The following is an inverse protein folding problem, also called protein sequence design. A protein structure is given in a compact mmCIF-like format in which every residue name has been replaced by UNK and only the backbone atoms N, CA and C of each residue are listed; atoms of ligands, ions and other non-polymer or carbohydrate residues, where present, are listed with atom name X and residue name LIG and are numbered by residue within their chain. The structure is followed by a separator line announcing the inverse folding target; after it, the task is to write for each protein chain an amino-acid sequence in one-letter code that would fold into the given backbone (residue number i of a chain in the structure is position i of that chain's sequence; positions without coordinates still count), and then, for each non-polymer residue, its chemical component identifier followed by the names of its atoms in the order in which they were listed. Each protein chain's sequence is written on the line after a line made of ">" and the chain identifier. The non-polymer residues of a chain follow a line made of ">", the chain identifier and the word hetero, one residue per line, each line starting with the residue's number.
data_IF_658920572615
#
_entry.id   IF_658920572615
#
_cell.length_a   1.000
_cell.length_b   1.000
_cell.length_c   1.000
_cell.angle_alpha   90.00
_cell.angle_beta   90.00
_cell.angle_gamma   90.00
#
_symmetry.space_group_name_H-M   'P 1'
#
loop_
_entity.id
_entity.type
_entity.pdbx_description
1 polymer ?
#
# COMPACT_ATOMS: atom_id res chain seq x y z
N UNK A 1 5.60 29.16 0.57
CA UNK A 1 4.88 28.51 0.40
C UNK A 1 4.53 26.80 -0.17
N UNK A 2 5.80 26.57 -0.75
CA UNK A 2 5.95 25.06 -1.81
C UNK A 2 6.25 24.23 -0.48
N UNK A 3 7.19 24.49 0.31
CA UNK A 3 8.12 23.76 1.36
C UNK A 3 7.05 23.36 2.58
N UNK A 4 5.99 24.41 2.67
CA UNK A 4 4.97 24.70 3.67
C UNK A 4 3.95 23.59 3.47
N UNK A 5 3.86 23.75 1.97
CA UNK A 5 2.43 22.72 1.13
C UNK A 5 3.57 21.13 1.10
N UNK A 6 4.31 20.84 0.77
CA UNK A 6 5.06 19.25 0.78
C UNK A 6 4.84 18.84 2.08
N UNK A 7 5.34 19.58 3.07
CA UNK A 7 4.96 19.15 4.80
C UNK A 7 3.52 19.18 5.06
N UNK A 8 2.76 19.60 4.49
CA UNK A 8 1.59 19.12 4.81
C UNK A 8 0.72 17.85 4.17
N UNK A 9 1.32 17.28 2.78
CA UNK A 9 0.73 15.81 2.27
C UNK A 9 1.73 14.90 3.47
N UNK A 10 3.40 15.27 3.49
CA UNK A 10 3.67 14.21 4.62
C UNK A 10 3.54 13.85 5.86
N UNK A 11 2.94 15.18 6.54
CA UNK A 11 2.14 15.10 7.85
C UNK A 11 1.01 14.30 7.77
N UNK A 12 0.37 14.55 6.97
CA UNK A 12 -1.49 14.13 6.90
C UNK A 12 -2.20 15.11 7.23
N UNK A 13 -3.54 15.21 6.79
CA UNK A 13 -4.94 16.01 7.71
C UNK A 13 -4.63 16.08 9.26
N UNK A 14 -4.29 16.91 9.98
CA UNK A 14 -4.66 17.53 11.17
C UNK A 14 -5.95 18.22 12.05
N UNK A 15 -6.42 18.03 12.90
CA UNK A 15 -7.25 18.55 13.48
C UNK A 15 -7.52 19.87 13.92
N UNK A 16 -7.90 20.99 14.13
CA UNK A 16 -7.52 22.84 14.67
C UNK A 16 -6.38 21.94 16.21
N UNK A 17 -6.63 21.12 16.67
CA UNK A 17 -5.65 21.05 18.07
C UNK A 17 -4.14 20.62 17.58
N UNK A 18 -4.10 20.26 16.00
CA UNK A 18 -2.86 20.25 15.94
C UNK A 18 -3.05 18.18 16.06
N UNK A 19 -4.03 17.16 16.21
CA UNK A 19 -3.51 16.19 16.34
C UNK A 19 -3.74 15.29 14.81
N UNK A 20 -2.94 14.50 14.57
CA UNK A 20 -2.86 13.58 13.08
C UNK A 20 -4.67 13.04 13.11
N UNK A 21 -5.02 12.98 12.48
CA UNK A 21 -6.69 12.51 11.42
C UNK A 21 -6.32 11.69 10.61
N UNK A 22 -5.49 11.71 9.37
CA UNK A 22 -5.16 10.62 8.72
C UNK A 22 -3.73 10.80 8.73
N UNK A 23 -3.13 9.49 7.51
CA UNK A 23 -1.60 9.35 7.71
C UNK A 23 -1.09 10.38 6.21
N UNK A 24 -0.12 10.81 6.48
CA UNK A 24 0.54 11.18 5.48
C UNK A 24 1.29 10.55 4.59
N UNK A 25 1.75 10.88 3.80
CA UNK A 25 2.26 10.44 2.36
C UNK A 25 4.10 10.12 2.98
N UNK A 26 4.58 9.12 2.03
CA UNK A 26 5.88 9.05 2.80
C UNK A 26 6.72 9.64 1.31
N UNK A 27 8.15 10.53 2.12
CA UNK A 27 9.43 10.78 1.03
C UNK A 27 9.30 9.76 0.15
N UNK A 28 9.58 10.10 -1.32
CA UNK A 28 9.23 9.35 -2.13
C UNK A 28 7.93 8.45 -2.78
N UNK A 29 7.05 9.80 -2.48
CA UNK A 29 5.64 9.43 -3.33
C UNK A 29 5.64 10.14 -4.16
N UNK A 30 6.56 11.33 -4.63
CA UNK A 30 6.26 12.65 -5.34
C UNK A 30 6.31 12.31 -6.83
N UNK A 31 6.31 11.05 -7.19
CA UNK A 31 6.59 10.95 -8.88
C UNK A 31 5.76 10.97 -9.36
N UNK A 32 6.28 11.67 -10.70
CA UNK A 32 5.05 12.15 -11.67
C UNK A 32 4.14 10.80 -12.04
N UNK A 33 2.83 11.02 -12.98
CA UNK A 33 2.27 10.22 -12.97
C UNK A 33 0.95 9.99 -12.88
N UNK A 34 0.39 9.11 -13.74
CA UNK A 34 -1.40 9.26 -13.20
C UNK A 34 -1.98 8.93 -11.97
N UNK A 35 -1.12 8.73 -11.21
CA UNK A 35 -1.79 8.60 -10.07
C UNK A 35 -0.48 9.67 -8.87
N UNK A 36 0.29 10.34 -9.35
CA UNK A 36 1.18 10.74 -8.73
C UNK A 36 0.49 12.37 -8.04
N UNK A 37 1.58 13.08 -7.05
CA UNK A 37 1.30 14.34 -6.47
C UNK A 37 0.66 15.09 -7.60
N UNK A 38 0.69 14.94 -8.96
CA UNK A 38 0.18 15.12 -10.44
C UNK A 38 -1.58 15.58 -10.35
N UNK A 39 -1.26 14.35 -9.99
CA UNK A 39 -3.15 13.74 -10.06
C UNK A 39 -4.04 14.49 -8.88
N UNK A 40 -3.77 14.53 -7.61
CA UNK A 40 -4.08 15.66 -6.41
C UNK A 40 -3.81 16.46 -6.69
N UNK A 41 -2.94 17.36 -6.83
CA UNK A 41 -3.26 18.92 -7.22
C UNK A 41 -4.00 19.44 -8.50
N UNK A 42 -4.11 18.79 -9.18
CA UNK A 42 -4.66 18.80 -10.81
C UNK A 42 -6.70 18.62 -10.13
N UNK A 43 -7.33 19.96 -10.15
CA UNK A 43 -8.88 19.76 -10.28
C UNK A 43 -9.29 19.53 -11.00
N UNK A 44 -10.35 18.20 -11.09
CA UNK A 44 -11.10 17.67 -11.78
C UNK A 44 -12.28 18.40 -12.08
N UNK A 45 -12.58 19.33 -13.16
CA UNK A 45 -13.71 20.47 -13.54
C UNK A 45 -14.25 21.27 -12.41
N UNK A 46 -13.10 21.79 -11.69
CA UNK A 46 -12.86 22.84 -10.80
C UNK A 46 -13.22 22.24 -9.19
N UNK A 47 -13.20 21.04 -9.25
CA UNK A 47 -12.66 20.32 -7.67
C UNK A 47 -12.11 19.30 -7.79
N UNK A 48 -12.21 19.44 -6.30
CA UNK A 48 -10.75 18.11 -5.68
C UNK A 48 -11.27 16.16 -6.25
N UNK A 49 -10.40 16.05 -6.35
CA UNK A 49 -10.29 14.52 -6.33
C UNK A 49 -11.63 13.97 -5.97
N UNK A 50 -12.09 12.85 -5.55
CA UNK A 50 -13.15 12.33 -5.32
C UNK A 50 -14.34 13.43 -4.34
N UNK A 51 -14.33 14.29 -4.99
CA UNK A 51 -15.28 15.14 -3.78
C UNK A 51 -16.86 14.54 -4.57
N UNK A 52 -17.29 13.50 -5.21
CA UNK A 52 -18.14 12.88 -5.12
C UNK A 52 -18.81 12.23 -3.96
N UNK A 53 -17.67 11.62 -3.36
CA UNK A 53 -18.05 10.98 -1.97
C UNK A 53 -18.77 12.00 -0.90
N UNK A 54 -17.98 13.33 -0.62
CA UNK A 54 -18.62 14.77 0.11
C UNK A 54 -19.98 14.96 -0.63
N UNK A 55 -20.13 15.30 -1.93
CA UNK A 55 -21.66 15.52 -1.93
C UNK A 55 -23.12 14.53 -1.79
N UNK A 56 -22.47 13.09 -1.75
CA UNK A 56 -23.59 12.31 -1.49
C UNK A 56 -24.05 12.26 0.52
N UNK A 57 -22.69 13.12 0.65
CA UNK A 57 -23.19 13.36 1.93
C UNK A 57 -23.55 14.95 3.00
N UNK A 58 -23.10 15.95 1.41
CA UNK A 58 -23.71 17.03 2.12
C UNK A 58 -24.36 17.82 0.79
N UNK A 59 -25.04 17.20 -0.33
CA UNK A 59 -25.84 17.68 -1.30
C UNK A 59 -24.75 17.78 -2.47
N UNK A 60 -25.44 18.33 -4.22
CA UNK A 60 -25.08 18.61 -4.96
C UNK A 60 -23.76 19.47 -4.78
N UNK A 61 -24.37 20.69 -3.93
CA UNK A 61 -24.11 22.13 -4.00
C UNK A 61 -22.42 22.25 -2.80
N UNK A 62 -22.17 21.08 -2.36
CA UNK A 62 -21.53 21.35 -1.43
C UNK A 62 -20.14 22.02 -2.17
N UNK A 63 -19.73 23.08 -1.00
CA UNK A 63 -18.43 24.01 -1.19
C UNK A 63 -17.30 23.00 -0.81
N UNK A 64 -16.17 22.80 -1.89
CA UNK A 64 -14.89 21.94 -0.60
C UNK A 64 -14.39 23.37 -0.19
N UNK A 65 -14.03 24.51 -0.38
CA UNK A 65 -13.62 25.93 -0.30
C UNK A 65 -13.55 26.26 1.37
N UNK A 66 -15.00 25.91 1.91
CA UNK A 66 -15.01 26.28 3.21
C UNK A 66 -14.91 24.71 3.75
N UNK A 67 -14.42 23.94 3.86
CA UNK A 67 -14.90 22.20 4.43
C UNK A 67 -13.86 22.39 5.81
N UNK A 68 -14.78 22.34 6.39
CA UNK A 68 -14.38 22.09 7.92
C UNK A 68 -13.84 20.28 7.88
N UNK A 69 -12.67 20.03 8.29
CA UNK A 69 -12.49 19.11 8.33
C UNK A 69 -12.70 18.22 9.74
N UNK A 70 -13.16 18.82 10.73
CA UNK A 70 -12.79 17.90 11.83
C UNK A 70 -14.83 17.40 11.79
N UNK A 71 -15.89 18.51 11.38
CA UNK A 71 -16.99 18.26 11.93
C UNK A 71 -17.79 17.73 10.71
N UNK A 72 -17.37 18.01 9.11
CA UNK A 72 -17.22 17.46 8.03
C UNK A 72 -16.71 16.00 7.96
N UNK A 73 -15.66 15.40 8.35
CA UNK A 73 -14.97 14.48 8.47
C UNK A 73 -16.10 13.23 9.36
N UNK A 74 -16.27 13.70 10.18
CA UNK A 74 -17.70 13.54 11.66
C UNK A 74 -18.61 12.61 10.72
N UNK A 75 -19.33 13.48 10.02
CA UNK A 75 -20.59 12.92 9.53
C UNK A 75 -20.32 12.13 7.75
N UNK A 76 -19.21 12.32 7.77
CA UNK A 76 -19.02 11.58 6.07
C UNK A 76 -18.84 9.91 6.72
N UNK A 77 -17.99 10.07 7.63
CA UNK A 77 -17.96 8.48 8.46
C UNK A 77 -19.13 8.03 9.06
N UNK A 78 -20.12 8.72 9.40
CA UNK A 78 -21.36 8.58 10.36
C UNK A 78 -22.25 8.31 9.22
N UNK A 79 -22.39 8.87 8.29
CA UNK A 79 -23.23 8.37 7.04
C UNK A 79 -22.82 7.26 6.33
N UNK A 80 -21.15 7.62 5.54
CA UNK A 80 -21.07 6.46 4.36
C UNK A 80 -19.89 4.93 5.24
N UNK A 81 -19.39 5.70 6.77
CA UNK A 81 -18.93 4.82 7.59
C UNK A 81 -19.59 3.15 7.31
N UNK A 82 -20.78 2.78 7.58
CA UNK A 82 -21.39 1.71 7.95
C UNK A 82 -21.29 0.97 6.40
N UNK A 83 -21.58 1.44 5.41
CA UNK A 83 -21.71 0.67 4.13
C UNK A 83 -20.77 1.02 3.30
N UNK A 84 -20.00 1.89 3.43
CA UNK A 84 -19.00 2.36 2.39
C UNK A 84 -17.38 2.28 2.57
N UNK A 85 -17.42 2.56 4.10
CA UNK A 85 -15.87 2.65 5.09
C UNK A 85 -15.57 1.38 6.19
N UNK A 86 -16.86 0.41 6.22
CA UNK A 86 -16.64 -0.15 7.04
C UNK A 86 -15.62 -1.40 7.37
N UNK A 87 -15.47 -1.52 5.48
CA UNK A 87 -14.10 -2.62 5.31
C UNK A 87 -12.74 -2.80 6.25
N UNK A 88 -12.42 -1.48 6.86
CA UNK A 88 -11.31 -1.39 7.66
C UNK A 88 -11.40 -1.58 9.41
N UNK A 89 -13.25 -1.90 9.27
CA UNK A 89 -13.10 -1.99 11.26
C UNK A 89 -13.78 -3.44 11.33
N UNK A 90 -13.85 -4.07 10.73
CA UNK A 90 -14.94 -5.18 10.51
C UNK A 90 -13.58 -6.10 11.36
N UNK A 91 -14.33 -7.25 12.02
CA UNK A 91 -13.63 -8.39 12.91
C UNK A 91 -12.85 -9.67 11.62
N UNK A 92 -11.62 -9.77 11.79
CA UNK A 92 -11.38 -11.17 10.47
C UNK A 92 -11.64 -12.38 11.18
N UNK A 93 -12.04 -12.88 12.71
CA UNK A 93 -12.39 -13.83 13.52
C UNK A 93 -13.07 -14.95 12.36
N UNK A 94 -13.96 -14.68 11.90
CA UNK A 94 -15.04 -15.13 11.22
C UNK A 94 -14.20 -15.67 9.94
N UNK A 95 -13.65 -15.29 9.09
CA UNK A 95 -12.79 -15.20 7.70
C UNK A 95 -11.48 -16.04 8.32
N UNK A 96 -10.65 -16.18 9.33
CA UNK A 96 -9.93 -16.94 9.81
C UNK A 96 -10.70 -17.96 10.32
N UNK A 97 -11.60 -18.23 10.90
CA UNK A 97 -12.43 -19.10 11.33
C UNK A 97 -12.92 -20.12 10.49
N UNK A 98 -13.08 -19.89 9.33
CA UNK A 98 -13.34 -20.47 7.74
C UNK A 98 -11.71 -20.95 7.29
N UNK A 99 -11.01 -20.90 7.48
CA UNK A 99 -9.70 -21.14 6.97
C UNK A 99 -9.52 -19.82 5.73
N UNK A 100 -9.63 -19.17 6.12
CA UNK A 100 -9.43 -17.99 5.15
C UNK A 100 -7.93 -17.24 4.90
N UNK A 101 -7.48 -17.27 3.55
CA UNK A 101 -6.33 -16.77 3.60
C UNK A 101 -5.90 -15.23 3.23
N UNK A 102 -5.19 -14.32 3.21
CA UNK A 102 -5.41 -12.87 3.30
C UNK A 102 -3.96 -13.26 2.43
N UNK A 103 -3.40 -12.27 1.58
CA UNK A 103 -2.32 -11.56 1.07
C UNK A 103 -2.65 -9.99 1.36
N UNK A 104 -2.19 -9.13 1.68
CA UNK A 104 -2.39 -7.70 1.67
C UNK A 104 -0.55 -7.38 1.39
N UNK A 105 -1.06 -6.40 0.23
CA UNK A 105 0.24 -5.44 -0.09
C UNK A 105 -0.02 -3.60 -0.52
N UNK A 106 1.30 -3.08 -0.07
CA UNK A 106 0.96 -2.10 -0.36
C UNK A 106 2.22 -1.23 -1.19
N UNK A 107 2.11 -0.65 -1.73
CA UNK A 107 3.30 0.13 -2.26
C UNK A 107 3.99 1.36 -1.63
N UNK A 108 5.06 1.19 -1.35
CA UNK A 108 5.66 2.77 -0.34
C UNK A 108 5.85 3.91 -1.39
N UNK A 109 5.53 3.62 -2.08
CA UNK A 109 5.96 4.92 -3.21
C UNK A 109 4.54 5.60 -3.58
N UNK A 110 3.35 4.80 -3.25
CA UNK A 110 2.02 4.82 -3.36
C UNK A 110 1.57 6.77 -3.38
N UNK A 111 1.29 7.43 -4.14
CA UNK A 111 1.03 9.15 -3.86
C UNK A 111 -0.47 8.95 -3.80
N UNK A 112 -1.51 8.18 -4.27
CA UNK A 112 -2.62 8.56 -3.86
C UNK A 112 -3.18 7.80 -2.53
N UNK A 113 -2.55 6.79 -2.17
CA UNK A 113 -3.43 6.04 -1.02
C UNK A 113 -1.53 6.33 0.29
N UNK A 114 -2.13 6.62 1.40
CA UNK A 114 -1.33 6.63 2.11
C UNK A 114 -0.63 5.33 2.85
N UNK A 115 0.48 4.45 2.64
CA UNK A 115 0.81 3.31 2.94
C UNK A 115 0.16 3.02 4.49
N UNK A 116 0.58 4.23 5.52
CA UNK A 116 0.46 4.31 7.08
C UNK A 116 -0.91 3.31 7.22
N UNK A 117 -1.86 3.39 6.24
CA UNK A 117 -3.51 3.30 6.82
C UNK A 117 -3.36 1.63 6.43
N UNK A 118 -2.45 1.12 5.60
CA UNK A 118 -2.50 -0.50 5.48
C UNK A 118 -1.72 -1.15 6.94
N UNK A 119 -0.49 -0.41 7.00
CA UNK A 119 0.43 -0.79 8.16
C UNK A 119 -0.75 -0.87 9.36
N UNK A 120 -1.63 0.48 9.38
CA UNK A 120 -2.60 0.36 10.67
C UNK A 120 -3.17 -0.21 11.59
N UNK A 121 -3.93 -0.68 9.70
CA UNK A 121 -5.42 -1.39 9.61
C UNK A 121 -4.33 -3.05 9.95
N UNK A 122 -2.98 -3.50 9.54
CA UNK A 122 -2.79 -4.78 9.95
C UNK A 122 -1.83 -4.65 11.14
N UNK A 123 -1.94 -4.03 11.76
CA UNK A 123 -1.23 -3.65 13.44
C UNK A 123 -2.35 -4.25 14.19
N UNK A 124 -3.10 -3.38 14.01
CA UNK A 124 -4.80 -2.90 14.95
C UNK A 124 -5.57 -4.68 14.84
N UNK A 125 -5.39 -5.38 13.52
CA UNK A 125 -5.53 -6.30 13.82
C UNK A 125 -4.75 -7.62 13.84
N UNK A 126 -3.41 -7.57 14.00
CA UNK A 126 -2.63 -8.07 14.55
C UNK A 126 -2.91 -7.79 15.71
N UNK A 127 -3.30 -6.98 16.55
CA UNK A 127 -3.41 -6.84 18.40
C UNK A 127 -4.56 -7.63 18.80
N UNK A 128 -5.55 -7.73 17.75
CA UNK A 128 -6.85 -8.52 17.52
C UNK A 128 -6.72 -9.73 18.21
N UNK A 129 -5.69 -10.10 17.02
CA UNK A 129 -5.96 -11.35 16.97
C UNK A 129 -4.70 -11.88 17.50
N UNK A 130 -4.06 -11.48 19.13
CA UNK A 130 -3.29 -11.47 20.40
C UNK A 130 -1.68 -11.65 19.48
N UNK A 131 -1.29 -11.06 18.12
CA UNK A 131 0.37 -10.48 18.05
C UNK A 131 -0.01 -10.79 16.68
N UNK A 132 1.26 -10.61 16.15
CA UNK A 132 1.81 -10.88 14.49
C UNK A 132 1.58 -11.88 13.97
N UNK A 133 2.76 -13.03 14.82
CA UNK A 133 2.72 -14.33 14.45
C UNK A 133 1.23 -15.26 14.61
N UNK A 134 -0.11 -14.50 15.22
CA UNK A 134 -1.20 -15.70 15.47
C UNK A 134 -1.74 -14.72 14.35
N UNK A 135 -1.38 -13.49 13.86
CA UNK A 135 -2.03 -13.05 12.47
C UNK A 135 -1.44 -13.52 11.14
N UNK A 136 -0.25 -13.89 10.97
CA UNK A 136 0.60 -14.02 10.04
C UNK A 136 0.26 -15.84 9.79
N UNK A 137 -0.66 -16.79 10.47
CA UNK A 137 -0.94 -17.50 9.95
C UNK A 137 -1.79 -17.87 9.24
N UNK A 138 -2.72 -17.11 8.78
CA UNK A 138 -3.92 -16.70 8.05
C UNK A 138 -3.51 -15.47 7.20
N UNK A 139 -3.42 -14.27 7.73
CA UNK A 139 -2.89 -12.78 7.01
C UNK A 139 -1.74 -12.64 6.98
N UNK A 140 -1.04 -12.16 5.77
CA UNK A 140 0.34 -11.86 5.51
C UNK A 140 0.26 -10.20 4.40
N UNK A 141 1.14 -9.39 5.52
CA UNK A 141 1.19 -7.78 4.40
C UNK A 141 2.70 -8.18 4.01
N UNK A 142 2.77 -7.63 2.37
CA UNK A 142 4.32 -6.78 1.80
C UNK A 142 3.90 -5.61 1.61
N UNK A 143 5.06 -4.75 1.77
CA UNK A 143 5.03 -3.96 1.63
C UNK A 143 6.35 -3.70 0.58
N UNK A 144 5.71 -3.05 -0.40
CA UNK A 144 6.80 -2.84 -1.79
C UNK A 144 7.60 -1.17 -2.54
N UNK A 145 9.00 -1.44 -2.03
CA UNK A 145 9.62 -0.13 -2.15
C UNK A 145 9.42 0.23 -3.66
N UNK A 146 9.78 1.90 -3.39
CA UNK A 146 9.36 2.31 -5.04
C UNK A 146 8.42 2.02 -5.86
N UNK A 147 7.58 0.79 -5.59
CA UNK A 147 6.03 1.18 -6.08
C UNK A 147 5.18 1.73 -5.65
N UNK A 148 4.13 2.33 -7.03
CA UNK A 148 3.46 3.52 -6.70
C UNK A 148 2.05 2.69 -6.65
N UNK A 149 0.95 3.30 -7.10
CA UNK A 149 -0.29 3.37 -6.96
C UNK A 149 -0.51 2.17 -7.79
N UNK A 150 -0.84 1.09 -7.24
CA UNK A 150 -1.05 -0.57 -7.69
C UNK A 150 -0.02 -0.71 -7.99
N UNK A 151 0.99 -0.56 -8.77
CA UNK A 151 2.29 -0.66 -9.36
C UNK A 151 3.02 0.15 -9.88
N UNK A 152 3.97 -0.17 -11.05
CA UNK A 152 4.79 0.98 -11.60
C UNK A 152 5.60 1.53 -10.80
N UNK A 153 6.20 2.75 -10.85
CA UNK A 153 7.18 3.44 -9.87
C UNK A 153 8.74 2.69 -10.34
N UNK A 154 9.92 3.80 -9.56
CA UNK A 154 11.09 3.21 -9.63
C UNK A 154 11.45 1.78 -9.18
N UNK A 155 11.13 0.98 -8.25
CA UNK A 155 10.93 -0.53 -7.44
C UNK A 155 10.20 -1.42 -8.55
N UNK A 156 10.88 -2.38 -8.04
CA UNK A 156 10.52 -3.84 -8.82
C UNK A 156 8.91 -4.38 -8.62
N UNK A 157 8.12 -3.65 -9.70
CA UNK A 157 6.65 -3.79 -9.54
C UNK A 157 5.83 -4.82 -10.04
N UNK A 158 6.78 -5.75 -10.71
CA UNK A 158 6.32 -6.97 -10.70
C UNK A 158 5.89 -7.97 -9.97
N UNK A 159 5.03 -8.63 -9.35
CA UNK A 159 4.96 -9.39 -8.47
C UNK A 159 3.44 -10.14 -8.31
N UNK A 160 2.44 -9.12 -8.55
CA UNK A 160 1.20 -9.21 -8.40
C UNK A 160 0.42 -9.24 -10.05
N UNK A 161 -0.04 -10.25 -10.73
CA UNK A 161 -0.80 -11.15 -11.51
C UNK A 161 -2.17 -10.72 -11.05
N UNK A 162 -2.78 -10.47 -10.19
CA UNK A 162 -4.23 -10.13 -10.03
C UNK A 162 -4.76 -8.95 -10.53
N UNK A 163 -3.90 -7.90 -11.20
CA UNK A 163 -4.05 -7.17 -11.14
C UNK A 163 -3.79 -7.21 -13.36
N UNK A 164 -4.13 -7.92 -13.47
CA UNK A 164 -4.96 -8.63 -14.68
C UNK A 164 -3.02 -8.40 -15.56
N UNK A 165 -2.42 -7.79 -15.33
CA UNK A 165 -0.72 -7.86 -16.40
C UNK A 165 -0.46 -9.25 -16.48
N UNK A 166 -0.53 -10.00 -17.34
CA UNK A 166 -0.24 -11.50 -17.57
C UNK A 166 1.39 -11.88 -17.07
N UNK A 167 1.29 -12.75 -16.57
CA UNK A 167 2.63 -13.47 -15.63
C UNK A 167 3.53 -13.53 -16.46
N UNK A 168 4.88 -12.86 -16.46
CA UNK A 168 5.88 -13.03 -17.84
C UNK A 168 7.02 -13.76 -16.86
N UNK A 169 7.69 -14.88 -17.72
CA UNK A 169 9.08 -15.58 -16.50
C UNK A 169 9.81 -14.59 -16.31
N UNK A 170 10.48 -14.43 -14.84
CA UNK A 170 10.21 -15.21 -13.88
C UNK A 170 8.66 -14.96 -13.06
N UNK A 171 8.34 -14.39 -13.28
CA UNK A 171 7.01 -14.19 -12.59
C UNK A 171 5.79 -14.63 -13.10
N UNK A 172 5.60 -16.04 -12.63
CA UNK A 172 4.71 -17.45 -12.99
C UNK A 172 4.83 -18.08 -11.47
N UNK A 173 5.70 -17.68 -10.60
CA UNK A 173 5.57 -18.94 -9.93
C UNK A 173 5.15 -18.37 -8.58
N UNK A 174 5.12 -19.64 -7.51
CA UNK A 174 4.57 -19.02 -6.00
C UNK A 174 5.38 -17.82 -5.13
N UNK A 175 6.86 -17.72 -5.61
CA UNK A 175 8.02 -17.74 -5.09
C UNK A 175 8.55 -16.13 -5.61
N UNK A 176 7.37 -15.54 -6.59
CA UNK A 176 7.62 -14.31 -7.37
C UNK A 176 6.27 -13.90 -7.81
N UNK A 177 5.52 -14.23 -7.49
CA UNK A 177 4.11 -13.43 -7.65
C UNK A 177 2.80 -14.28 -6.60
N UNK A 178 2.64 -13.18 -5.86
CA UNK A 178 1.60 -13.07 -4.82
C UNK A 178 0.18 -13.81 -5.02
N UNK A 179 -0.27 -13.72 -6.26
CA UNK A 179 -1.69 -14.85 -6.33
C UNK A 179 -1.72 -15.68 -6.63
N UNK A 180 -0.09 -16.29 -7.36
CA UNK A 180 0.60 -17.61 -7.06
C UNK A 180 0.81 -18.50 -5.62
N UNK A 181 0.78 -16.98 -5.00
CA UNK A 181 1.47 -18.04 -3.51
C UNK A 181 0.39 -17.96 -2.54
N UNK A 182 -1.08 -16.80 -3.08
CA UNK A 182 -2.30 -16.97 -2.22
C UNK A 182 -2.89 -18.43 -2.30
N UNK A 183 -2.83 -19.04 -3.91
CA UNK A 183 -3.24 -20.22 -4.36
C UNK A 183 -2.31 -21.61 -3.77
N UNK A 184 -0.77 -20.98 -3.78
CA UNK A 184 -0.11 -21.97 -2.97
C UNK A 184 -0.61 -22.40 -1.26
N UNK A 185 -0.65 -21.45 -1.26
CA UNK A 185 -1.13 -21.43 0.74
C UNK A 185 -2.21 -21.70 0.68
N UNK A 186 -3.39 -21.14 -0.46
CA UNK A 186 -4.69 -22.00 0.15
C UNK A 186 -4.88 -23.53 -0.15
N UNK A 187 -4.50 -23.95 -1.15
CA UNK A 187 -4.25 -25.02 -1.40
C UNK A 187 -3.48 -26.33 -0.94
N UNK A 188 -2.26 -25.69 -0.34
CA UNK A 188 -0.83 -26.39 0.20
C UNK A 188 -0.45 -26.34 1.46
N UNK A 189 -0.93 -25.11 2.16
CA UNK A 189 -0.68 -24.94 3.30
C UNK A 189 0.64 -24.30 3.68
N UNK A 190 1.50 -23.67 2.12
CA UNK A 190 2.76 -22.92 1.90
C UNK A 190 2.62 -21.78 1.91
N UNK A 191 2.41 -21.01 3.14
CA UNK A 191 2.45 -19.29 3.31
C UNK A 191 3.80 -18.69 3.06
N UNK A 192 3.51 -18.10 2.35
CA UNK A 192 5.03 -17.22 1.64
C UNK A 192 5.85 -16.28 2.75
N UNK A 193 6.75 -16.84 3.38
CA UNK A 193 7.83 -15.76 3.82
C UNK A 193 8.32 -14.51 3.28
N UNK A 194 8.65 -14.70 2.16
CA UNK A 194 9.07 -13.75 0.53
C UNK A 194 8.70 -13.82 -0.92
N UNK A 195 8.16 -12.90 -1.31
CA UNK A 195 8.03 -12.92 -2.92
C UNK A 195 9.15 -12.09 -3.08
N UNK A 196 9.98 -12.55 -4.66
CA UNK A 196 10.89 -11.93 -5.46
C UNK A 196 9.87 -11.09 -6.56
N UNK A 197 9.98 -9.57 -6.38
CA UNK A 197 9.78 -8.68 -6.98
C UNK A 197 10.46 -8.32 -8.20
N UNK A 198 9.89 -8.09 -9.08
CA UNK A 198 10.89 -8.35 -10.38
C UNK A 198 10.55 -6.33 -11.35
N UNK A 199 11.54 -5.55 -11.47
CA UNK A 199 11.73 -4.49 -12.35
C UNK A 199 12.22 -5.14 -13.67
N UNK A 200 11.30 -5.19 -14.51
CA UNK A 200 11.33 -5.16 -16.27
C UNK A 200 12.15 -3.63 -16.66
N UNK A 201 12.56 -3.67 -18.14
CA UNK A 201 12.76 -2.50 -18.56
C UNK A 201 12.06 -2.14 -19.02
N UNK A 202 11.81 -0.82 -19.51
CA UNK A 202 10.72 0.01 -20.07
C UNK A 202 11.39 0.57 -21.53
N UNK A 203 10.73 -0.35 -23.08
CA UNK A 203 10.94 0.30 -24.21
C UNK A 203 12.38 0.25 -24.34
N UNK A 204 12.78 0.75 -26.14
CA UNK A 204 13.99 0.66 -26.46
C UNK A 204 14.47 -0.89 -26.86
N UNK A 205 15.56 -1.35 -27.37
CA UNK A 205 16.12 -2.66 -27.15
C UNK A 205 15.77 -4.19 -25.60
N UNK A 206 15.68 -3.09 -24.49
CA UNK A 206 16.10 -3.46 -23.58
C UNK A 206 14.85 -3.92 -22.70
N UNK A 207 13.76 -3.69 -23.67
CA UNK A 207 12.53 -3.98 -23.14
C UNK A 207 11.98 -5.82 -22.77
N UNK A 208 11.36 -5.92 -21.78
CA UNK A 208 11.23 -7.12 -21.11
C UNK A 208 12.47 -7.92 -20.16
N UNK A 209 14.05 -7.22 -20.56
CA UNK A 209 14.82 -7.66 -19.45
C UNK A 209 14.77 -6.97 -17.83
N UNK A 210 14.99 -8.24 -17.46
CA UNK A 210 15.47 -7.93 -15.67
C UNK A 210 16.45 -6.26 -15.77
N UNK A 211 15.69 -5.61 -14.74
CA UNK A 211 16.93 -4.77 -14.52
C UNK A 211 17.23 -4.51 -13.10
N UNK A 212 16.03 -5.18 -12.28
CA UNK A 212 16.35 -5.20 -10.80
C UNK A 212 15.10 -6.52 -10.21
N UNK A 213 15.77 -6.91 -9.07
CA UNK A 213 15.06 -7.81 -8.22
C UNK A 213 15.22 -7.66 -6.95
N UNK A 214 14.35 -7.36 -5.82
CA UNK A 214 13.97 -7.46 -4.66
C UNK A 214 13.31 -8.30 -4.02
N UNK A 215 13.49 -9.21 -2.59
CA UNK A 215 12.54 -9.57 -2.17
C UNK A 215 12.02 -8.76 -1.52
N UNK A 216 10.16 -8.90 -1.61
CA UNK A 216 9.04 -8.43 -0.66
C UNK A 216 9.63 -9.29 0.48
N UNK A 217 9.29 -8.90 2.09
CA UNK A 217 9.25 -9.29 2.94
C UNK A 217 7.93 -9.19 4.04
N UNK A 218 7.70 -10.46 4.29
CA UNK A 218 6.12 -10.38 4.64
C UNK A 218 6.49 -9.68 6.40
N UNK A 219 5.84 -8.42 6.45
CA UNK A 219 5.68 -7.54 7.52
C UNK A 219 5.72 -8.19 8.78
N UNK A 220 6.20 -7.99 10.06
CA UNK A 220 7.16 -6.25 10.25
C UNK A 220 8.68 -6.72 9.60
N UNK A 221 9.04 -8.12 9.23
CA UNK A 221 10.42 -7.82 8.52
C UNK A 221 10.67 -7.18 7.15
N UNK A 222 11.53 -6.69 7.25
CA UNK A 222 12.04 -5.45 5.74
C UNK A 222 13.00 -5.79 4.47
N UNK A 223 13.18 -5.54 3.54
CA UNK A 223 14.39 -6.12 3.13
C UNK A 223 15.45 -5.25 3.56
N UNK A 224 16.66 -5.71 3.24
CA UNK A 224 18.05 -5.39 3.79
C UNK A 224 19.19 -5.80 3.15
N UNK A 225 19.61 -4.89 2.58
CA UNK A 225 20.98 -5.06 1.46
C UNK A 225 22.32 -6.01 2.63
N UNK A 226 22.83 -6.63 1.96
CA UNK A 226 24.14 -7.37 2.90
C UNK A 226 25.26 -6.65 3.16
N UNK A 227 24.96 -5.96 2.21
CA UNK A 227 26.49 -4.91 2.02
C UNK A 227 27.33 -5.49 0.65
N UNK A 228 27.34 -6.69 0.15
CA UNK A 228 27.66 -7.66 -0.94
C UNK A 228 26.60 -7.75 -2.37
N UNK A 229 27.67 -7.62 -3.08
CA UNK A 229 26.87 -8.14 -4.48
C UNK A 229 26.56 -6.96 -5.14
N UNK A 230 25.70 -7.28 -6.19
CA UNK A 230 24.70 -6.16 -6.72
C UNK A 230 23.97 -5.96 -6.43
N UNK A 231 23.53 -4.28 -6.39
CA UNK A 231 22.50 -3.50 -5.49
C UNK A 231 20.88 -4.19 -6.88
N UNK A 232 21.44 -4.99 -8.16
CA UNK A 232 20.36 -5.64 -8.60
C UNK A 232 19.87 -6.61 -8.78
N UNK A 233 20.79 -7.40 -7.89
CA UNK A 233 20.20 -8.84 -7.67
C UNK A 233 19.70 -9.09 -6.43
N UNK A 234 18.05 -9.58 -6.06
CA UNK A 234 17.53 -10.41 -4.92
C UNK A 234 18.55 -10.99 -3.93
N UNK A 235 19.67 -11.77 -4.48
CA UNK A 235 20.42 -12.50 -3.47
C UNK A 235 21.24 -11.72 -2.64
N UNK A 236 21.87 -10.40 -3.07
CA UNK A 236 22.24 -9.47 -2.58
C UNK A 236 21.28 -9.08 -0.93
N UNK A 237 20.35 -9.34 -0.79
CA UNK A 237 19.26 -9.06 -0.03
C UNK A 237 18.53 -10.19 1.00
N UNK A 238 17.97 -9.63 2.39
CA UNK A 238 17.62 -10.33 3.21
C UNK A 238 16.71 -9.88 3.88
N UNK A 239 15.52 -10.52 4.57
CA UNK A 239 14.56 -10.00 5.11
C UNK A 239 14.89 -10.17 6.43
N UNK A 240 15.22 -9.02 7.20
CA UNK A 240 15.30 -8.85 8.76
C UNK A 240 14.45 -7.67 9.37
N UNK A 241 14.16 -8.02 10.47
CA UNK A 241 13.60 -7.19 11.53
C UNK A 241 13.80 -5.85 11.39
N UNK A 242 12.90 -4.71 11.40
CA UNK A 242 13.39 -3.38 11.57
C UNK A 242 14.32 -3.00 12.39
N UNK A 243 15.52 -2.57 12.44
CA UNK A 243 16.27 -2.04 13.18
C UNK A 243 15.44 -1.46 14.23
N UNK A 244 15.59 -1.47 15.80
CA UNK A 244 15.59 -0.43 16.84
C UNK A 244 15.81 0.43 16.05
N UNK A 245 14.85 2.31 16.32
CA UNK A 245 15.56 3.29 16.56
C UNK A 245 16.46 3.57 17.34
N UNK A 246 17.64 3.81 16.87
CA UNK A 246 18.60 4.47 17.96
C UNK A 246 18.59 5.81 18.41
#
# INVERSE_FOLDING_TARGET
>A
DEVITARAFYSGPTTQDGRARFFGWLPGSEAPGSYGWSFLQTAQKGLPPFSALFKWVFGPSWDWQGFDMDSGMAQVDALLGPDVNDATRGSLNAFRARGGKLILYHGLSDSLVPPGQTVDFYDRHARAQGGVSRMQSFSRMFLAPGVMHCGGGTGPDSFNSALGAPPQPPVAHASDDLFRALIEWTERGKAPDRVIATKFATGGAGQGRIEMQRPLCAYPNQVRYTGIGSTNAASSFTCAPRPRAR
#
